data_IF_848861613984
#
_entry.id   IF_848861613984
#
_cell.length_a   1.000
_cell.length_b   1.000
_cell.length_c   1.000
_cell.angle_alpha   90.00
_cell.angle_beta   90.00
_cell.angle_gamma   90.00
#
_symmetry.space_group_name_H-M   'P 1'
#
loop_
_entity.id
_entity.type
_entity.pdbx_description
1 polymer ?
#
# COMPACT_ATOMS: atom_id res chain seq x y z
N UNK A 1 -33.22 -1.97 -4.30
CA UNK A 1 -31.88 -1.65 -4.73
C UNK A 1 -31.70 -3.28 -6.21
N UNK A 2 -32.05 -2.56 -7.16
CA UNK A 2 -32.04 -3.47 -8.25
C UNK A 2 -31.41 -2.80 -9.91
N UNK A 3 -30.49 -1.75 -9.00
CA UNK A 3 -29.75 -0.99 -10.31
C UNK A 3 -28.29 -1.14 -10.71
N UNK A 4 -27.83 -2.51 -9.36
CA UNK A 4 -26.22 -2.24 -9.51
C UNK A 4 -25.17 -3.89 -10.09
N UNK A 5 -26.69 -4.52 -10.64
CA UNK A 5 -26.60 -5.81 -10.75
C UNK A 5 -26.08 -5.89 -12.67
N UNK A 6 -26.50 -4.73 -13.58
CA UNK A 6 -26.19 -5.31 -14.66
C UNK A 6 -24.96 -4.23 -15.16
N UNK A 7 -24.10 -3.12 -14.55
CA UNK A 7 -22.65 -2.56 -14.96
C UNK A 7 -21.64 -3.41 -14.77
N UNK A 8 -21.62 -4.70 -13.75
CA UNK A 8 -20.45 -5.57 -13.60
C UNK A 8 -20.77 -7.11 -14.84
N UNK A 9 -21.43 -7.02 -15.96
CA UNK A 9 -21.42 -7.83 -16.69
C UNK A 9 -21.18 -7.87 -17.98
N UNK A 10 -20.91 -6.37 -18.66
CA UNK A 10 -20.05 -6.24 -19.97
C UNK A 10 -18.69 -6.56 -19.40
N UNK A 11 -17.56 -6.93 -18.67
CA UNK A 11 -16.34 -7.12 -18.76
C UNK A 11 -16.16 -8.50 -19.09
N UNK A 12 -17.23 -9.15 -19.07
CA UNK A 12 -16.66 -10.61 -19.44
C UNK A 12 -17.46 -11.13 -21.15
N UNK A 13 -17.06 -10.63 -22.03
CA UNK A 13 -17.45 -11.49 -23.54
C UNK A 13 -15.52 -11.85 -24.05
N UNK A 14 -15.15 -12.09 -23.87
CA UNK A 14 -13.92 -11.81 -24.49
C UNK A 14 -12.17 -13.22 -24.29
N UNK A 15 -12.63 -13.89 -23.21
CA UNK A 15 -11.89 -14.63 -22.81
C UNK A 15 -12.38 -15.97 -22.39
N UNK A 16 -13.09 -17.05 -23.30
CA UNK A 16 -13.77 -18.47 -23.31
C UNK A 16 -12.70 -19.40 -23.99
N UNK A 17 -11.35 -19.34 -23.97
CA UNK A 17 -10.24 -20.71 -24.56
C UNK A 17 -9.29 -20.40 -24.11
N UNK A 18 -8.88 -21.06 -22.57
CA UNK A 18 -7.98 -21.85 -22.60
C UNK A 18 -6.99 -21.04 -21.51
N UNK A 19 -6.79 -21.19 -20.19
CA UNK A 19 -5.26 -21.31 -20.05
C UNK A 19 -4.99 -20.32 -18.76
N UNK A 20 -5.23 -20.02 -17.53
CA UNK A 20 -4.10 -19.63 -16.39
C UNK A 20 -4.62 -18.21 -16.42
N UNK A 21 -4.75 -17.30 -15.30
CA UNK A 21 -4.46 -16.36 -15.19
C UNK A 21 -3.37 -16.87 -13.98
N UNK A 22 -2.39 -17.11 -13.95
CA UNK A 22 -1.58 -17.17 -13.00
C UNK A 22 -0.18 -16.74 -13.77
N UNK A 23 0.44 -15.72 -13.29
CA UNK A 23 2.10 -14.87 -13.29
C UNK A 23 2.38 -14.13 -13.82
N UNK A 24 1.60 -12.71 -14.57
CA UNK A 24 1.69 -11.52 -14.55
C UNK A 24 1.57 -10.56 -13.45
N UNK A 25 2.55 -11.05 -12.91
CA UNK A 25 2.91 -9.57 -11.55
C UNK A 25 3.77 -8.91 -12.82
N UNK A 26 2.52 -7.71 -13.54
CA UNK A 26 3.49 -6.90 -14.40
C UNK A 26 4.53 -6.28 -13.15
N UNK A 27 5.53 -5.54 -13.24
CA UNK A 27 6.53 -4.57 -12.32
C UNK A 27 6.36 -3.89 -12.85
N UNK A 28 4.64 -3.18 -12.02
CA UNK A 28 4.74 -1.54 -12.86
C UNK A 28 5.97 -0.55 -11.74
N UNK A 29 6.99 -0.32 -12.89
CA UNK A 29 7.73 1.03 -12.38
C UNK A 29 7.10 2.27 -12.36
N UNK A 30 6.78 2.68 -10.90
CA UNK A 30 6.80 3.16 -10.09
C UNK A 30 7.11 4.74 -10.86
N UNK A 31 6.71 5.96 -10.44
CA UNK A 31 7.24 7.30 -11.22
C UNK A 31 8.15 7.59 -9.82
N UNK A 32 9.44 8.60 -9.95
CA UNK A 32 9.67 9.32 -9.18
C UNK A 32 8.97 9.38 -7.68
N UNK A 33 7.65 10.25 -7.88
CA UNK A 33 6.78 10.37 -6.84
C UNK A 33 5.98 9.72 -6.15
N UNK A 34 5.58 8.40 -7.17
CA UNK A 34 5.29 7.37 -5.81
C UNK A 34 6.51 6.26 -5.34
N UNK A 35 7.48 6.18 -6.07
CA UNK A 35 8.59 5.84 -5.28
C UNK A 35 8.70 6.34 -4.02
N UNK A 36 8.39 7.58 -4.02
CA UNK A 36 8.77 8.31 -2.52
C UNK A 36 8.23 8.19 -1.66
N UNK A 37 6.92 7.86 -2.31
CA UNK A 37 5.67 7.26 -1.15
C UNK A 37 5.78 6.07 -0.56
N UNK A 38 6.43 5.26 -1.02
CA UNK A 38 6.51 3.72 -1.33
C UNK A 38 7.60 4.19 -0.36
N UNK A 39 8.77 4.10 -0.68
CA UNK A 39 9.90 4.41 0.29
C UNK A 39 9.68 4.87 1.71
N UNK A 40 8.62 5.48 2.08
CA UNK A 40 8.38 6.29 3.37
C UNK A 40 7.44 5.18 3.86
N UNK A 41 6.61 4.93 3.12
CA UNK A 41 5.62 3.50 4.25
C UNK A 41 6.71 2.35 4.29
N UNK A 42 7.58 1.87 3.57
CA UNK A 42 8.59 1.01 3.59
C UNK A 42 9.36 1.28 5.23
N UNK A 43 9.83 2.71 5.21
CA UNK A 43 10.05 2.81 6.52
C UNK A 43 9.52 3.01 7.81
N UNK A 44 8.36 3.08 7.48
CA UNK A 44 7.14 3.24 8.63
C UNK A 44 7.03 1.47 9.38
N UNK A 45 7.29 0.83 8.46
CA UNK A 45 6.59 -0.74 8.04
C UNK A 45 7.92 -0.79 9.08
N UNK A 46 9.18 -0.82 8.73
CA UNK A 46 10.48 -1.50 9.52
C UNK A 46 10.57 -0.62 10.77
N UNK A 47 10.45 0.40 11.12
CA UNK A 47 9.71 0.83 12.61
C UNK A 47 9.28 -0.11 13.19
N UNK A 48 8.05 -0.28 12.95
CA UNK A 48 7.18 -0.88 13.56
C UNK A 48 6.98 -2.23 13.59
N UNK A 49 8.30 -3.07 12.70
CA UNK A 49 8.18 -4.37 13.02
C UNK A 49 9.56 -4.81 13.53
N UNK A 50 10.26 -3.82 14.11
CA UNK A 50 11.21 -3.99 15.09
C UNK A 50 10.63 -4.05 16.33
N UNK A 51 11.17 -5.49 16.94
CA UNK A 51 10.80 -6.08 18.44
C UNK A 51 10.94 -4.81 19.26
N UNK A 52 11.92 -4.06 19.41
CA UNK A 52 12.69 -2.80 20.46
C UNK A 52 11.01 -1.71 20.26
N UNK A 53 10.71 -1.85 19.35
CA UNK A 53 9.37 -0.51 18.92
C UNK A 53 8.26 -1.62 19.85
N UNK A 54 8.28 -2.92 20.11
CA UNK A 54 6.84 -3.45 20.31
C UNK A 54 6.52 -3.24 21.99
N UNK A 55 7.63 -2.90 22.46
CA UNK A 55 7.22 -2.56 24.14
C UNK A 55 5.99 -1.52 24.57
N UNK A 56 4.66 -1.90 24.95
CA UNK A 56 4.04 -0.61 26.01
C UNK A 56 4.33 0.50 25.84
N UNK A 57 5.63 0.06 26.26
CA UNK A 57 6.60 1.95 27.19
C UNK A 57 7.19 2.32 26.40
N UNK A 58 7.30 2.11 25.01
CA UNK A 58 7.73 2.64 23.63
C UNK A 58 7.10 3.25 23.36
N UNK A 59 5.32 3.12 23.44
CA UNK A 59 4.20 3.88 22.52
C UNK A 59 4.94 5.00 22.25
N UNK A 60 5.07 6.08 22.86
CA UNK A 60 4.97 7.81 22.99
C UNK A 60 6.36 8.22 22.11
N UNK A 61 7.50 7.22 22.75
CA UNK A 61 8.38 7.47 21.90
C UNK A 61 8.59 6.86 20.45
N UNK A 62 7.26 5.87 20.35
CA UNK A 62 7.75 5.41 18.64
C UNK A 62 6.62 6.11 17.93
N UNK A 63 5.73 6.84 18.72
CA UNK A 63 4.54 7.29 18.02
C UNK A 63 5.37 9.24 17.69
N UNK A 64 6.58 9.58 18.35
CA UNK A 64 6.98 10.79 17.97
C UNK A 64 8.26 10.35 16.66
N UNK A 65 8.92 9.35 16.93
CA UNK A 65 9.56 8.71 15.53
C UNK A 65 9.17 8.46 14.48
N UNK A 66 7.81 8.02 14.55
CA UNK A 66 7.01 7.93 13.20
C UNK A 66 6.56 9.24 12.73
N UNK A 67 5.79 10.04 13.21
CA UNK A 67 5.69 11.56 13.44
C UNK A 67 6.95 12.27 12.51
N UNK A 68 8.02 12.48 13.28
CA UNK A 68 9.12 12.70 12.68
C UNK A 68 9.53 11.78 11.34
N UNK A 69 9.63 10.63 11.33
CA UNK A 69 9.99 10.22 9.94
C UNK A 69 8.22 10.52 8.34
N UNK A 70 7.47 10.17 8.90
CA UNK A 70 6.37 11.13 7.64
C UNK A 70 6.07 12.68 7.41
N UNK A 71 6.96 13.64 8.58
CA UNK A 71 6.98 14.51 8.35
C UNK A 71 7.92 15.26 7.07
N UNK A 72 9.15 14.25 6.99
CA UNK A 72 10.35 14.32 5.59
C UNK A 72 9.36 14.11 4.25
N UNK A 73 8.14 13.98 4.21
CA UNK A 73 7.52 13.55 3.02
C UNK A 73 6.21 14.31 3.02
N UNK A 74 5.57 14.22 4.34
CA UNK A 74 4.08 14.77 4.01
C UNK A 74 3.92 16.07 4.72
N UNK A 75 3.57 17.47 4.24
CA UNK A 75 3.37 18.53 4.74
C UNK A 75 1.80 18.55 5.63
N UNK A 76 1.78 18.41 6.89
CA UNK A 76 0.54 18.45 7.79
C UNK A 76 -0.55 19.90 8.30
N UNK A 77 -0.50 20.92 7.24
CA UNK A 77 -0.47 22.32 7.20
C UNK A 77 -1.87 22.32 6.90
#
# INVERSE_FOLDING_TARGET
>A
MRLYATMLAVALAGGLAGGGISGLTATAWAGPSTDAVRKSVDEIIHILEDPAWKKPEKKEERRKLLEQTIAQRFDFT
#
